data_IF_212092091040
#
_entry.id   IF_212092091040
#
_cell.length_a   1.000
_cell.length_b   1.000
_cell.length_c   1.000
_cell.angle_alpha   90.00
_cell.angle_beta   90.00
_cell.angle_gamma   90.00
#
_symmetry.space_group_name_H-M   'P 1'
#
loop_
_entity.id
_entity.type
_entity.pdbx_description
1 polymer ?
#
# COMPACT_ATOMS: atom_id res chain seq x y z
N UNK A 1 -1.37 6.19 23.40
CA UNK A 1 0.17 5.83 22.85
C UNK A 1 -0.07 4.36 23.56
N UNK A 2 0.29 3.57 22.42
CA UNK A 2 0.26 1.79 23.23
C UNK A 2 1.07 1.07 23.96
N UNK A 3 0.37 0.16 24.54
CA UNK A 3 1.77 -0.48 25.72
C UNK A 3 2.11 -1.62 24.57
N UNK A 4 3.89 -2.71 25.18
CA UNK A 4 3.50 -3.64 24.44
C UNK A 4 2.83 -4.80 24.51
N UNK A 5 2.15 -5.08 25.73
CA UNK A 5 1.39 -5.67 25.46
C UNK A 5 -0.01 -5.90 24.72
N UNK A 6 -0.47 -4.62 24.21
CA UNK A 6 -1.16 -4.42 23.56
C UNK A 6 -0.45 -4.46 21.99
N UNK A 7 0.07 -4.36 21.41
CA UNK A 7 0.89 -4.50 20.24
C UNK A 7 1.12 -5.67 20.08
N UNK A 8 1.83 -6.89 21.21
CA UNK A 8 1.49 -8.61 21.14
C UNK A 8 0.25 -8.92 21.10
N UNK A 9 -1.31 -8.46 21.62
CA UNK A 9 -1.99 -9.26 21.21
C UNK A 9 -2.64 -8.57 20.00
N UNK A 10 -2.76 -7.17 20.24
CA UNK A 10 -2.88 -6.39 18.41
C UNK A 10 -1.45 -5.62 17.82
N UNK A 11 -1.20 -6.32 16.98
CA UNK A 11 -0.28 -5.67 15.99
C UNK A 11 -0.82 -4.52 14.95
N UNK A 12 0.02 -3.59 14.84
CA UNK A 12 -0.02 -2.24 14.02
C UNK A 12 -0.30 -2.88 12.65
N UNK A 13 -1.57 -2.15 12.14
CA UNK A 13 -1.97 -2.40 10.60
C UNK A 13 -1.72 -1.41 9.99
N UNK A 14 -0.66 -1.89 8.81
CA UNK A 14 -0.13 -1.30 7.82
C UNK A 14 -1.41 -0.44 7.13
N UNK A 15 -1.00 0.58 6.54
CA UNK A 15 -2.75 1.60 5.70
C UNK A 15 -1.65 0.99 4.21
N UNK A 16 -2.62 0.32 3.70
CA UNK A 16 -1.89 0.10 1.91
C UNK A 16 -2.82 1.45 1.41
N UNK A 17 -1.92 2.11 0.42
CA UNK A 17 -2.02 3.17 -0.11
C UNK A 17 -2.51 2.37 -1.59
N UNK A 18 -3.72 2.75 -2.16
CA UNK A 18 -3.80 2.26 -3.52
C UNK A 18 -2.79 3.17 -4.65
N UNK A 19 -2.69 2.34 -5.54
CA UNK A 19 -1.92 3.34 -6.54
C UNK A 19 -2.51 3.88 -7.46
N UNK A 20 -2.59 5.47 -7.73
CA UNK A 20 -3.85 5.95 -8.88
C UNK A 20 -3.28 5.45 -10.23
N UNK A 21 -1.88 5.23 -10.50
CA UNK A 21 -1.59 4.79 -12.14
C UNK A 21 -1.80 3.33 -12.10
N UNK A 22 -2.77 2.46 -11.93
CA UNK A 22 -2.99 1.17 -11.91
C UNK A 22 -2.52 0.43 -13.60
N UNK A 23 -3.04 1.36 -14.28
CA UNK A 23 -2.27 1.35 -15.81
C UNK A 23 -1.49 0.77 -15.60
N UNK A 24 -0.41 1.48 -14.73
CA UNK A 24 1.09 1.52 -15.44
C UNK A 24 2.19 0.15 -14.55
N UNK A 25 1.45 -0.43 -13.98
CA UNK A 25 2.16 -1.18 -12.99
C UNK A 25 3.80 -1.53 -12.94
N UNK A 26 3.77 -0.21 -12.20
CA UNK A 26 5.20 -0.05 -11.87
C UNK A 26 6.16 0.89 -12.89
N UNK A 27 5.69 0.50 -14.56
CA UNK A 27 6.66 0.85 -15.28
C UNK A 27 6.56 2.30 -15.77
N UNK A 28 7.12 3.01 -16.01
CA UNK A 28 7.28 4.69 -16.43
C UNK A 28 6.23 4.78 -17.09
N UNK A 29 6.03 4.38 -18.05
CA UNK A 29 5.40 4.43 -19.54
C UNK A 29 4.89 3.48 -19.93
N UNK A 30 3.40 3.20 -20.79
CA UNK A 30 2.95 1.96 -21.42
C UNK A 30 3.08 2.74 -22.67
N UNK A 31 2.61 1.96 -24.01
CA UNK A 31 2.60 2.17 -25.23
C UNK A 31 1.10 2.00 -25.28
N UNK A 32 -0.04 2.65 -25.87
CA UNK A 32 -0.93 2.46 -26.27
C UNK A 32 -1.38 3.08 -27.53
N UNK A 33 -1.93 2.26 -28.20
CA UNK A 33 -2.99 2.39 -29.21
C UNK A 33 -4.33 3.18 -29.17
N UNK A 34 -4.85 3.86 -30.10
CA UNK A 34 -5.70 4.31 -30.15
C UNK A 34 -7.15 3.54 -30.41
#
# INVERSE_FOLDING_TARGET
>A
MPTIQQLVRKGRTQITKKNKSAALTSCPQRRGVC
#
